data_IF_770381858192
#
_entry.id   IF_770381858192
#
_cell.length_a   1.000
_cell.length_b   1.000
_cell.length_c   1.000
_cell.angle_alpha   90.00
_cell.angle_beta   90.00
_cell.angle_gamma   90.00
#
_symmetry.space_group_name_H-M   'P 1'
#
loop_
_entity.id
_entity.type
_entity.pdbx_description
1 polymer ?
#
# COMPACT_ATOMS: atom_id res chain seq x y z
N UNK A 1 21.85 2.49 -20.59
CA UNK A 1 22.37 3.46 -19.92
C UNK A 1 21.23 2.85 -18.78
N UNK A 2 21.54 2.34 -17.89
CA UNK A 2 20.85 2.41 -16.50
C UNK A 2 20.73 3.82 -16.34
N UNK A 3 19.11 3.90 -15.53
CA UNK A 3 18.60 4.69 -15.22
C UNK A 3 18.83 4.50 -14.46
N UNK A 4 19.59 5.44 -13.15
CA UNK A 4 20.14 5.61 -12.08
C UNK A 4 19.46 6.27 -10.80
N UNK A 5 18.01 6.97 -11.20
CA UNK A 5 17.16 7.45 -10.80
C UNK A 5 15.44 7.16 -10.62
N UNK A 6 15.28 5.97 -10.99
CA UNK A 6 13.90 5.47 -10.63
C UNK A 6 13.82 5.01 -9.05
N UNK A 7 12.30 5.09 -8.91
CA UNK A 7 12.51 4.56 -7.34
C UNK A 7 11.91 3.39 -8.06
N UNK A 8 12.18 2.22 -6.54
CA UNK A 8 12.34 0.84 -6.93
C UNK A 8 11.60 0.55 -5.60
N UNK A 9 10.60 -0.43 -6.33
CA UNK A 9 9.46 -0.94 -5.46
C UNK A 9 9.33 -2.05 -5.32
N UNK A 10 8.89 -2.70 -4.59
CA UNK A 10 8.85 -4.32 -3.78
C UNK A 10 7.44 -4.25 -3.61
N UNK A 11 6.38 -5.23 -3.66
CA UNK A 11 5.06 -5.80 -3.06
C UNK A 11 4.86 -6.62 -2.27
N UNK A 12 4.37 -6.67 -0.97
CA UNK A 12 4.53 -7.85 -0.40
C UNK A 12 2.86 -7.80 -0.36
N UNK A 13 2.15 -9.50 -0.70
CA UNK A 13 0.91 -9.45 -0.35
C UNK A 13 0.13 -9.59 -2.13
N UNK A 14 0.03 -10.71 -2.51
CA UNK A 14 -0.45 -11.24 -3.95
C UNK A 14 -1.59 -11.58 -4.35
N UNK A 15 -2.33 -10.96 -2.67
CA UNK A 15 -3.92 -11.13 -3.24
C UNK A 15 -5.29 -10.73 -4.43
N UNK A 16 -6.28 -10.24 -3.97
CA UNK A 16 -7.00 -10.15 -5.13
C UNK A 16 -6.44 -8.64 -5.36
N UNK A 17 -6.62 -7.96 -4.31
CA UNK A 17 -6.66 -6.14 -4.13
C UNK A 17 -4.70 -6.15 -5.09
N UNK A 18 -4.14 -6.70 -4.66
CA UNK A 18 -2.33 -6.43 -4.95
C UNK A 18 -2.40 -6.38 -6.62
N UNK A 19 -3.55 -6.63 -7.36
CA UNK A 19 -3.18 -6.56 -8.94
C UNK A 19 -3.48 -5.37 -9.32
N UNK A 20 -4.19 -4.37 -8.60
CA UNK A 20 -4.76 -2.89 -9.25
C UNK A 20 -2.65 -2.07 -8.42
N UNK A 21 -2.25 -2.97 -7.24
CA UNK A 21 -1.23 -1.90 -7.07
C UNK A 21 -0.35 -2.61 -8.19
N UNK A 22 0.10 -3.66 -8.01
CA UNK A 22 1.15 -3.96 -9.60
C UNK A 22 0.97 -3.48 -10.44
N UNK A 23 -0.60 -3.36 -11.25
CA UNK A 23 -0.50 -2.86 -12.23
C UNK A 23 -0.71 -1.43 -12.41
N UNK A 24 -0.48 -0.52 -11.06
CA UNK A 24 -0.36 0.53 -11.07
C UNK A 24 0.98 1.22 -10.91
N UNK A 25 1.41 0.56 -10.48
CA UNK A 25 3.56 0.63 -10.67
C UNK A 25 4.09 0.13 -11.83
N UNK A 26 3.59 -0.53 -12.42
CA UNK A 26 4.31 -0.96 -13.72
C UNK A 26 3.77 0.32 -14.49
N UNK A 27 3.28 1.34 -14.33
CA UNK A 27 2.80 2.33 -15.54
C UNK A 27 3.34 3.24 -15.18
N UNK A 28 4.02 3.44 -14.08
CA UNK A 28 4.91 4.27 -13.78
C UNK A 28 5.93 4.39 -14.38
N UNK A 29 6.78 5.66 -14.97
CA UNK A 29 7.95 5.98 -15.74
C UNK A 29 8.88 6.03 -14.94
N UNK A 30 8.89 6.95 -13.82
CA UNK A 30 9.80 6.89 -12.30
C UNK A 30 10.09 5.71 -11.57
N UNK A 31 9.25 4.66 -11.81
CA UNK A 31 9.33 3.54 -10.87
C UNK A 31 9.79 2.00 -11.49
N UNK A 32 10.18 1.26 -10.82
CA UNK A 32 10.71 -0.01 -11.03
C UNK A 32 10.50 -0.96 -10.05
N UNK A 33 9.42 -1.88 -10.85
CA UNK A 33 8.52 -2.95 -9.78
C UNK A 33 10.30 -3.97 -9.45
N UNK A 34 11.19 -4.25 -8.34
CA UNK A 34 11.91 -5.01 -8.54
C UNK A 34 11.65 -6.48 -7.69
N UNK A 35 10.67 -6.38 -7.11
CA UNK A 35 10.12 -7.80 -6.51
C UNK A 35 8.53 -7.51 -6.06
N UNK A 36 8.15 -9.26 -5.88
CA UNK A 36 6.95 -9.21 -5.73
C UNK A 36 6.45 -10.72 -4.83
N UNK A 37 5.80 -10.84 -3.93
CA UNK A 37 6.21 -11.57 -2.34
C UNK A 37 4.68 -11.78 -1.71
N UNK A 38 4.69 -13.03 -1.96
CA UNK A 38 3.25 -13.81 -1.30
C UNK A 38 3.96 -15.14 -0.62
N UNK A 39 3.10 -15.83 0.60
CA UNK A 39 3.52 -16.80 1.52
C UNK A 39 2.96 -18.12 0.40
N UNK A 40 1.98 -17.68 -0.57
CA UNK A 40 1.66 -18.42 -1.01
C UNK A 40 2.25 -19.11 -2.72
N UNK A 41 3.18 -19.48 -2.91
CA UNK A 41 3.77 -19.42 -4.20
C UNK A 41 3.68 -18.86 -5.60
N UNK A 42 2.15 -19.92 -5.73
CA UNK A 42 1.23 -19.68 -6.97
C UNK A 42 0.80 -18.07 -7.09
N UNK A 43 0.26 -17.66 -6.15
CA UNK A 43 0.30 -16.37 -6.12
C UNK A 43 1.30 -15.24 -6.46
N UNK A 44 2.47 -15.24 -5.92
CA UNK A 44 3.70 -14.96 -5.67
C UNK A 44 3.97 -15.27 -7.51
N UNK A 45 4.17 -16.17 -7.91
CA UNK A 45 4.12 -16.31 -9.60
C UNK A 45 3.30 -15.55 -10.29
N UNK A 46 1.71 -15.78 -10.35
CA UNK A 46 1.05 -15.19 -11.20
C UNK A 46 1.44 -13.64 -10.95
N UNK A 47 1.84 -13.17 -9.73
CA UNK A 47 2.10 -11.77 -9.53
C UNK A 47 3.04 -11.21 -10.72
N UNK A 48 4.34 -12.01 -10.65
CA UNK A 48 5.78 -11.88 -11.49
C UNK A 48 5.09 -12.02 -12.46
N UNK A 49 4.41 -12.60 -12.98
CA UNK A 49 3.65 -12.98 -14.46
C UNK A 49 3.01 -11.30 -14.73
N UNK A 50 2.42 -10.83 -13.80
CA UNK A 50 1.17 -9.37 -14.25
C UNK A 50 2.59 -8.63 -14.37
N UNK A 51 3.36 -8.38 -13.79
CA UNK A 51 4.51 -7.53 -13.47
C UNK A 51 5.60 -8.09 -14.38
N UNK A 52 5.36 -8.17 -15.78
CA UNK A 52 6.83 -8.65 -16.82
C UNK A 52 7.46 -9.18 -16.37
N UNK A 53 7.77 -10.77 -15.18
CA UNK A 53 8.58 -11.35 -15.01
C UNK A 53 9.33 -10.40 -14.08
N UNK A 54 8.93 -9.62 -13.18
CA UNK A 54 9.95 -9.60 -12.13
C UNK A 54 10.03 -10.32 -10.83
N UNK A 55 11.04 -10.61 -10.49
CA UNK A 55 11.70 -11.26 -9.61
C UNK A 55 10.29 -11.99 -8.24
N UNK A 56 10.23 -13.06 -8.21
CA UNK A 56 9.03 -13.21 -6.69
C UNK A 56 9.83 -14.15 -5.72
N UNK A 57 9.03 -13.96 -4.95
CA UNK A 57 9.36 -14.64 -3.51
C UNK A 57 8.27 -15.14 -2.69
N UNK A 58 8.89 -16.30 -1.60
CA UNK A 58 7.74 -16.81 -0.46
C UNK A 58 7.93 -16.26 0.47
N UNK A 59 9.43 -15.21 0.82
CA UNK A 59 9.52 -14.98 2.14
C UNK A 59 9.93 -13.48 1.79
N UNK A 60 9.21 -12.49 2.63
CA UNK A 60 9.50 -11.03 2.79
C UNK A 60 10.82 -10.48 3.11
N UNK A 61 11.50 -11.19 4.17
CA UNK A 61 12.74 -10.66 4.51
C UNK A 61 13.95 -11.00 3.70
N UNK A 62 14.10 -11.88 3.28
CA UNK A 62 14.61 -12.38 1.61
C UNK A 62 14.46 -11.52 0.63
N UNK A 63 13.43 -11.41 0.26
CA UNK A 63 13.26 -10.74 -0.33
C UNK A 63 13.81 -8.70 -0.84
N UNK A 64 13.67 -8.51 0.39
CA UNK A 64 13.54 -6.86 1.15
C UNK A 64 15.06 -6.88 1.42
N UNK A 65 16.02 -7.91 1.37
CA UNK A 65 17.39 -7.73 1.31
C UNK A 65 18.11 -8.15 0.20
N UNK A 66 17.25 -8.83 -0.67
CA UNK A 66 17.72 -9.19 -2.10
C UNK A 66 17.53 -7.99 -2.87
N UNK A 67 16.49 -7.11 -3.47
CA UNK A 67 16.27 -6.70 -4.31
C UNK A 67 16.44 -4.94 -3.87
N UNK A 68 16.72 -4.94 -2.08
CA UNK A 68 16.71 -3.60 -1.38
C UNK A 68 15.77 -2.86 -2.38
N UNK A 69 14.40 -2.36 -2.21
CA UNK A 69 13.69 -1.70 -2.54
C UNK A 69 13.91 -0.01 -2.02
N UNK A 70 13.42 1.07 -2.46
CA UNK A 70 13.30 2.12 -1.77
C UNK A 70 11.68 2.71 -0.99
N UNK A 71 11.12 1.68 -2.00
CA UNK A 71 9.69 1.64 -0.87
C UNK A 71 9.13 0.22 -1.20
N UNK A 72 8.36 -0.63 0.26
CA UNK A 72 7.45 -1.44 -0.11
C UNK A 72 6.36 -1.43 0.29
N UNK A 73 5.02 -1.62 -0.74
CA UNK A 73 3.79 -2.00 -0.80
C UNK A 73 3.07 -2.86 -0.37
N UNK A 74 2.92 -3.00 1.20
CA UNK A 74 2.26 -3.96 2.00
C UNK A 74 1.00 -3.99 1.71
N UNK A 75 0.11 -5.10 0.83
CA UNK A 75 -0.82 -5.32 0.21
C UNK A 75 -1.73 -6.59 0.76
N UNK A 76 -1.07 -7.04 2.38
CA UNK A 76 -1.56 -8.31 2.84
C UNK A 76 -2.84 -7.93 3.66
N UNK A 77 -3.74 -8.79 4.56
CA UNK A 77 -4.08 -8.69 5.54
C UNK A 77 -4.14 -7.96 6.79
N UNK A 78 -4.56 -7.22 7.67
CA UNK A 78 -4.25 -5.97 8.38
C UNK A 78 -3.91 -6.90 9.48
N UNK A 79 -3.82 -8.11 10.42
CA UNK A 79 -3.50 -8.54 10.91
C UNK A 79 -1.70 -8.94 10.68
N UNK A 80 -0.85 -8.80 9.63
CA UNK A 80 0.26 -8.84 9.68
C UNK A 80 1.21 -7.30 8.90
N UNK A 81 0.73 -6.37 9.01
CA UNK A 81 0.94 -5.42 8.78
C UNK A 81 1.90 -4.78 9.75
N UNK A 82 1.75 -4.73 11.38
CA UNK A 82 2.59 -4.39 12.23
C UNK A 82 3.84 -4.79 11.90
N UNK A 83 4.09 -6.66 11.70
CA UNK A 83 5.52 -6.95 11.46
C UNK A 83 5.92 -6.60 10.34
N UNK A 84 5.54 -6.40 8.68
CA UNK A 84 6.07 -5.97 7.85
C UNK A 84 6.56 -4.92 7.93
N UNK A 85 5.59 -4.08 8.29
CA UNK A 85 6.28 -2.61 8.71
C UNK A 85 7.33 -2.46 9.83
N UNK A 86 7.63 -2.91 10.59
CA UNK A 86 8.78 -3.24 11.34
C UNK A 86 9.97 -4.15 10.97
N UNK A 87 9.96 -4.81 9.99
CA UNK A 87 11.17 -5.14 9.10
C UNK A 87 11.38 -4.28 8.25
N UNK A 88 10.30 -3.76 7.35
CA UNK A 88 10.32 -2.56 6.67
C UNK A 88 11.49 -1.50 7.18
N UNK A 89 10.75 -1.16 8.55
CA UNK A 89 12.06 0.04 8.97
C UNK A 89 13.16 -0.72 9.84
N UNK A 90 13.25 -1.58 10.08
CA UNK A 90 14.84 -2.60 10.03
C UNK A 90 15.74 -2.57 9.09
N UNK A 91 15.05 -2.54 8.03
CA UNK A 91 15.81 -2.41 6.49
C UNK A 91 15.65 -0.74 6.44
N UNK A 92 15.34 0.05 6.99
CA UNK A 92 15.29 1.45 6.80
C UNK A 92 14.26 2.17 5.30
N UNK A 93 14.00 0.87 5.05
CA UNK A 93 12.86 0.73 3.84
C UNK A 93 11.55 1.48 3.92
N UNK A 94 11.01 2.61 3.60
CA UNK A 94 9.83 3.23 3.36
C UNK A 94 8.86 2.16 3.10
N UNK A 95 7.28 2.19 3.61
CA UNK A 95 6.09 1.63 3.79
C UNK A 95 5.07 2.13 3.17
N UNK A 96 4.69 1.54 2.61
CA UNK A 96 2.88 1.97 1.85
C UNK A 96 1.96 0.83 2.78
N UNK A 97 1.22 1.22 3.36
CA UNK A 97 0.53 0.23 4.18
C UNK A 97 -0.96 -0.07 3.49
N UNK A 98 -1.66 -1.28 3.06
CA UNK A 98 -2.78 -1.22 2.91
C UNK A 98 -3.71 -0.78 4.46
N UNK A 99 -4.71 -0.67 3.56
CA UNK A 99 -6.42 -0.14 4.85
C UNK A 99 -7.34 -1.45 5.16
N UNK A 100 -7.28 -1.79 6.69
CA UNK A 100 -7.11 -0.94 7.66
C UNK A 100 -5.39 -0.55 8.05
N UNK A 101 -5.03 -0.05 8.67
CA UNK A 101 -3.84 0.18 8.78
C UNK A 101 -3.55 -1.29 10.03
N UNK A 102 -4.40 -1.14 10.50
CA UNK A 102 -4.37 -2.56 11.47
C UNK A 102 -5.63 -3.28 11.86
N UNK A 103 -5.81 -4.27 12.74
CA UNK A 103 -7.29 -4.39 13.51
C UNK A 103 -8.13 -3.98 14.33
N UNK A 104 -6.98 -2.91 14.70
CA UNK A 104 -7.45 -2.18 16.05
C UNK A 104 -7.31 -0.82 16.61
N UNK A 105 -7.25 -0.23 17.06
CA UNK A 105 -6.50 1.24 17.51
C UNK A 105 -4.97 1.20 18.11
N UNK A 106 -5.41 0.06 18.95
CA UNK A 106 -4.02 -0.07 19.68
C UNK A 106 -2.80 -0.77 19.21
N UNK A 107 -3.46 -1.29 17.81
CA UNK A 107 -2.08 -2.26 16.81
C UNK A 107 -1.78 -1.13 16.01
N UNK A 108 -2.59 0.11 15.45
CA UNK A 108 -2.26 1.16 14.67
C UNK A 108 -1.39 2.34 15.40
N UNK A 109 -1.55 2.35 16.54
CA UNK A 109 -0.83 2.99 17.77
C UNK A 109 0.78 3.39 17.22
N UNK A 110 0.39 1.31 17.25
CA UNK A 110 2.04 0.99 17.62
C UNK A 110 2.97 1.18 16.11
N UNK A 111 1.98 1.12 14.62
CA UNK A 111 2.84 1.01 13.80
C UNK A 111 2.98 2.95 13.60
N UNK A 112 2.27 3.63 14.02
CA UNK A 112 2.68 4.99 13.83
C UNK A 112 3.70 5.15 14.87
N UNK A 113 3.85 4.68 16.12
CA UNK A 113 5.05 5.26 17.11
C UNK A 113 6.44 4.48 16.66
N UNK A 114 6.22 3.17 15.88
CA UNK A 114 7.42 2.78 15.22
C UNK A 114 7.84 3.32 13.96
N UNK A 115 7.12 4.06 13.50
CA UNK A 115 7.02 5.24 12.10
C UNK A 115 8.23 6.53 12.79
N UNK A 116 6.99 6.96 14.14
CA UNK A 116 7.61 8.38 14.87
C UNK A 116 9.60 7.97 15.31
N UNK A 117 9.80 6.60 16.03
CA UNK A 117 10.95 6.27 16.78
C UNK A 117 11.59 5.76 15.97
N UNK A 118 11.68 5.64 14.70
CA UNK A 118 12.56 4.97 13.61
C UNK A 118 13.02 5.81 12.59
N UNK A 119 12.20 6.75 12.59
CA UNK A 119 12.20 8.22 11.60
C UNK A 119 12.06 7.37 10.33
N UNK A 120 11.21 6.01 9.83
CA UNK A 120 11.10 5.65 8.67
C UNK A 120 9.64 6.13 8.17
N UNK A 121 9.88 6.45 6.98
CA UNK A 121 8.19 7.11 6.05
C UNK A 121 7.59 5.97 6.60
N UNK A 122 6.16 6.13 6.57
CA UNK A 122 5.43 5.08 6.43
C UNK A 122 3.91 5.89 5.83
N UNK A 123 3.17 5.42 5.32
CA UNK A 123 1.93 5.63 4.33
C UNK A 123 1.10 5.07 4.59
N UNK A 124 -0.61 5.05 4.87
CA UNK A 124 -1.48 4.50 4.77
C UNK A 124 -2.05 4.96 3.37
N UNK A 125 -2.39 3.60 2.67
CA UNK A 125 -3.42 3.18 1.38
C UNK A 125 -4.60 3.94 1.49
N UNK A 126 -4.93 4.95 1.83
CA UNK A 126 -6.32 5.16 1.87
C UNK A 126 -6.88 6.25 0.53
N UNK A 127 -7.00 5.65 -0.43
CA UNK A 127 -7.31 5.84 -1.90
C UNK A 127 -8.43 6.59 -1.95
N UNK A 128 -9.73 6.86 -1.47
CA UNK A 128 -10.51 7.32 -1.33
C UNK A 128 -9.82 9.06 -0.79
N UNK A 129 -9.34 8.96 -0.28
CA UNK A 129 -8.69 10.61 0.73
C UNK A 129 -8.00 11.19 -0.98
N UNK A 130 -7.87 10.62 -1.93
CA UNK A 130 -7.15 10.76 -3.30
C UNK A 130 -8.00 11.10 -4.54
N UNK A 131 -9.25 10.72 -4.22
CA UNK A 131 -10.32 10.60 -5.31
C UNK A 131 -10.89 11.95 -5.73
N UNK A 132 -10.70 12.04 -6.77
CA UNK A 132 -10.79 13.84 -7.61
C UNK A 132 -12.13 14.50 -6.86
N UNK A 133 -13.32 13.46 -6.48
CA UNK A 133 -14.24 14.73 -6.28
C UNK A 133 -14.06 15.38 -4.29
N UNK A 134 -13.37 14.17 -4.13
CA UNK A 134 -12.99 14.12 -2.57
C UNK A 134 -11.97 15.29 -2.12
N UNK A 135 -11.16 15.32 -3.30
CA UNK A 135 -10.15 16.73 -3.44
C UNK A 135 -10.68 17.87 -3.93
N UNK A 136 -11.41 17.69 -4.92
CA UNK A 136 -12.39 19.01 -5.04
C UNK A 136 -12.99 20.03 -4.35
N UNK A 137 -14.05 18.55 -3.30
CA UNK A 137 -14.47 18.60 -1.72
C UNK A 137 -13.77 20.05 -0.72
N UNK A 138 -12.81 19.27 -0.78
CA UNK A 138 -11.88 19.62 0.61
C UNK A 138 -11.35 21.31 -0.16
N UNK A 139 -10.92 21.33 -1.50
CA UNK A 139 -10.37 22.38 -2.21
C UNK A 139 -11.54 23.86 -1.80
N UNK A 140 -12.78 23.43 -2.20
CA UNK A 140 -13.84 24.44 -2.26
C UNK A 140 -13.80 24.44 -0.38
N UNK A 141 -13.85 23.98 0.48
CA UNK A 141 -13.99 23.86 2.01
C UNK A 141 -12.92 24.87 1.89
N UNK A 142 -11.60 24.67 2.02
CA UNK A 142 -10.01 25.36 2.40
C UNK A 142 -10.23 26.60 1.77
N UNK A 143 -10.46 27.11 0.82
CA UNK A 143 -10.99 28.19 -0.44
C UNK A 143 -12.01 28.94 0.88
N UNK A 144 -12.77 28.87 1.67
CA UNK A 144 -13.87 29.24 1.93
C UNK A 144 -14.69 29.40 1.02
N UNK A 145 -15.22 28.85 -0.09
CA UNK A 145 -16.54 29.34 -0.71
C UNK A 145 -17.69 28.48 -0.57
N UNK A 146 -17.99 27.77 0.40
CA UNK A 146 -18.96 27.59 1.24
C UNK A 146 -18.91 27.79 2.72
N UNK A 147 -18.51 28.60 2.95
CA UNK A 147 -18.01 29.95 4.63
C UNK A 147 -17.93 28.64 5.48
N UNK A 148 -18.21 29.15 6.98
CA UNK A 148 -18.24 27.81 7.99
C UNK A 148 -18.65 26.55 7.67
N UNK A 149 -17.49 25.69 7.84
CA UNK A 149 -18.49 24.26 7.83
C UNK A 149 -19.76 24.12 9.29
N UNK A 150 -20.79 24.05 9.12
CA UNK A 150 -21.33 23.35 9.87
C UNK A 150 -21.83 21.72 10.62
N UNK A 151 -22.33 21.54 9.04
CA UNK A 151 -22.33 19.56 8.59
C UNK A 151 -21.90 19.24 7.85
N UNK A 152 -21.57 17.90 7.61
CA UNK A 152 -21.64 17.09 7.12
C UNK A 152 -22.07 15.87 6.54
N UNK A 153 -22.81 15.11 5.14
CA UNK A 153 -23.03 14.03 5.10
C UNK A 153 -22.16 13.28 3.84
N UNK A 154 -22.14 12.47 3.96
CA UNK A 154 -21.27 11.37 3.42
C UNK A 154 -22.27 10.47 3.12
N UNK A 155 -22.80 10.12 1.42
CA UNK A 155 -23.25 8.80 1.02
C UNK A 155 -22.84 8.10 0.19
N UNK A 156 -21.80 6.54 0.48
CA UNK A 156 -21.51 6.12 -0.26
C UNK A 156 -22.54 4.59 -0.91
N UNK A 157 -23.05 4.33 -1.90
CA UNK A 157 -23.83 3.66 -2.31
C UNK A 157 -23.25 2.44 -3.82
N UNK A 158 -23.47 1.24 -3.41
CA UNK A 158 -22.76 0.19 -4.52
C UNK A 158 -23.26 -0.49 -4.46
N UNK A 159 -24.02 -1.10 -6.05
CA UNK A 159 -24.15 -2.60 -5.82
C UNK A 159 -22.96 -3.60 -5.87
N UNK A 160 -21.88 -3.47 -5.64
CA UNK A 160 -20.86 -4.24 -5.59
C UNK A 160 -21.07 -4.97 -4.45
N UNK A 161 -21.04 -6.40 -4.30
CA UNK A 161 -20.65 -7.16 -2.76
C UNK A 161 -19.29 -7.72 -2.71
N UNK A 162 -18.91 -6.62 -1.62
CA UNK A 162 -17.68 -6.74 -0.87
C UNK A 162 -17.20 -7.94 -0.79
N UNK A 163 -18.70 -9.08 0.45
CA UNK A 163 -18.11 -9.78 0.85
C UNK A 163 -18.20 -10.91 0.15
N UNK A 164 -18.72 -11.47 -0.76
CA UNK A 164 -18.66 -12.09 -2.01
C UNK A 164 -17.14 -12.41 -2.50
N UNK A 165 -16.89 -11.32 -2.91
CA UNK A 165 -15.14 -10.82 -3.38
C UNK A 165 -14.50 -11.33 -2.20
N UNK A 166 -14.15 -10.43 -0.86
CA UNK A 166 -13.32 -10.87 0.15
C UNK A 166 -14.52 -11.34 1.29
N UNK A 167 -14.42 -12.54 1.28
CA UNK A 167 -15.09 -13.23 2.55
C UNK A 167 -14.85 -12.82 4.21
N UNK A 168 -13.32 -12.50 4.11
CA UNK A 168 -12.62 -12.04 5.31
C UNK A 168 -12.85 -10.75 5.80
N UNK A 169 -13.44 -10.00 5.40
CA UNK A 169 -13.98 -8.46 5.96
C UNK A 169 -15.10 -8.74 6.42
#
# INVERSE_FOLDING_TARGET
MINEDKIKVAVIGCGFFATNHILSWKNFKDVDLVGVCDLDEERAINASHLAKGTPYFTDAELMLKEVRPDVVDIVTTAPSHYNLAKLAASLNISAIIQKPLAPSLKESTKIVDLAETTQTPMMVHENFRFQQPLRTLQKIILNGEIGQLLFCKISFRTSYDVYRQQPYL
#
